data_IF_628713918573
#
_entry.id   IF_628713918573
#
_cell.length_a   1.000
_cell.length_b   1.000
_cell.length_c   1.000
_cell.angle_alpha   90.00
_cell.angle_beta   90.00
_cell.angle_gamma   90.00
#
_symmetry.space_group_name_H-M   'P 1'
#
loop_
_entity.id
_entity.type
_entity.pdbx_description
1 polymer ?
#
# COMPACT_ATOMS: atom_id res chain seq x y z
N UNK A 1 -12.10 10.43 -13.73
CA UNK A 1 -10.46 9.93 -13.36
C UNK A 1 -9.69 11.08 -12.60
N UNK A 2 -9.25 10.91 -11.56
CA UNK A 2 -8.46 11.43 -11.00
C UNK A 2 -7.18 11.28 -10.34
N UNK A 3 -6.05 11.92 -9.54
CA UNK A 3 -5.21 11.05 -8.96
C UNK A 3 -5.28 10.81 -7.64
N UNK A 4 -5.39 9.89 -6.37
CA UNK A 4 -5.66 9.79 -5.67
C UNK A 4 -4.46 9.82 -4.88
N UNK A 5 -4.06 10.58 -3.72
CA UNK A 5 -2.90 10.17 -2.93
C UNK A 5 -3.97 9.37 -1.55
N UNK A 6 -3.21 8.16 -1.47
CA UNK A 6 -3.26 6.93 -0.60
C UNK A 6 -2.83 7.10 0.15
N UNK A 7 -3.04 7.07 1.85
CA UNK A 7 -2.33 6.96 3.05
C UNK A 7 -2.18 5.55 3.57
N UNK A 8 -0.71 5.14 4.16
CA UNK A 8 -0.17 4.07 4.84
C UNK A 8 -1.45 3.10 5.05
N UNK A 9 -2.18 3.00 5.96
CA UNK A 9 -3.48 2.07 6.16
C UNK A 9 -4.41 1.50 5.04
N UNK A 10 -4.60 2.60 3.95
CA UNK A 10 -5.87 2.19 3.27
C UNK A 10 -4.57 0.98 2.74
N UNK A 11 -3.56 1.79 1.95
CA UNK A 11 -2.40 0.87 1.38
C UNK A 11 -2.24 -0.65 2.25
N UNK A 12 -1.81 -0.54 3.35
CA UNK A 12 -1.82 -1.66 4.03
C UNK A 12 -3.13 -2.81 4.17
N UNK A 13 -4.20 -1.98 4.11
CA UNK A 13 -5.26 -2.82 4.34
C UNK A 13 -5.41 -3.62 2.54
N UNK A 14 -5.24 -2.98 1.71
CA UNK A 14 -5.02 -3.75 0.46
C UNK A 14 -3.94 -4.42 0.36
N UNK A 15 -2.98 -4.20 0.74
CA UNK A 15 -1.50 -5.16 0.85
C UNK A 15 -1.89 -6.45 1.57
N UNK A 16 -2.53 -6.13 2.72
CA UNK A 16 -2.76 -7.46 3.47
C UNK A 16 -4.13 -8.04 3.21
N UNK A 17 -4.81 -7.94 1.98
CA UNK A 17 -6.01 -8.37 1.58
C UNK A 17 -7.90 -8.04 3.20
N UNK A 18 -7.04 -6.74 3.49
CA UNK A 18 -7.98 -6.62 5.23
C UNK A 18 -9.37 -6.24 4.52
N UNK A 19 -10.29 -6.76 5.51
CA UNK A 19 -11.86 -6.57 5.21
C UNK A 19 -12.09 -5.10 5.58
N UNK A 20 -11.00 -4.42 5.84
CA UNK A 20 -11.52 -2.88 5.71
C UNK A 20 -11.60 -2.17 4.43
N UNK A 21 -10.78 -2.91 3.20
CA UNK A 21 -10.26 -2.65 2.06
C UNK A 21 -11.94 -2.30 1.39
N UNK A 22 -12.81 -3.14 1.70
CA UNK A 22 -14.17 -2.99 0.98
C UNK A 22 -14.37 -1.68 1.31
N UNK A 23 -14.65 -0.95 2.27
CA UNK A 23 -15.00 0.19 2.59
C UNK A 23 -14.74 1.44 1.58
N UNK A 24 -13.26 1.22 1.25
CA UNK A 24 -12.91 2.31 0.36
C UNK A 24 -12.80 1.74 -1.12
N UNK A 25 -13.53 0.80 -1.42
CA UNK A 25 -13.60 0.23 -2.94
C UNK A 25 -14.16 1.02 -3.81
N UNK A 26 -15.58 1.64 -3.21
CA UNK A 26 -16.03 2.65 -4.02
C UNK A 26 -15.10 3.97 -4.38
N UNK A 27 -14.70 4.33 -4.04
CA UNK A 27 -13.69 5.33 -3.67
C UNK A 27 -12.20 5.28 -4.61
N UNK A 28 -11.84 4.38 -4.33
CA UNK A 28 -9.90 3.97 -5.36
C UNK A 28 -10.60 3.46 -6.18
N UNK A 29 -11.66 2.72 -7.03
CA UNK A 29 -11.99 1.82 -8.31
C UNK A 29 -12.11 3.00 -9.05
N UNK A 30 -11.79 2.73 -10.71
CA UNK A 30 -11.55 4.47 -11.40
C UNK A 30 -10.72 5.30 -10.92
N UNK A 31 -9.99 5.25 -10.34
CA UNK A 31 -9.14 6.20 -10.48
C UNK A 31 -7.84 5.68 -10.00
N UNK A 32 -6.90 6.89 -10.36
CA UNK A 32 -5.36 6.36 -10.44
C UNK A 32 -4.90 6.49 -9.00
N UNK A 33 -3.94 5.28 -8.20
CA UNK A 33 -3.91 5.52 -6.87
C UNK A 33 -2.48 6.30 -7.33
N UNK A 34 -2.09 6.68 -5.85
CA UNK A 34 -0.43 7.31 -5.91
C UNK A 34 0.20 7.35 -4.51
N UNK A 35 1.27 6.91 -4.27
CA UNK A 35 1.60 7.00 -3.28
C UNK A 35 3.24 7.92 -2.99
N UNK A 36 2.54 8.75 -1.88
CA UNK A 36 3.64 9.60 -1.74
C UNK A 36 4.98 8.84 -1.25
N UNK A 37 6.86 9.56 -1.52
CA UNK A 37 7.83 8.92 -0.76
C UNK A 37 7.81 8.28 0.44
N UNK A 38 6.81 9.25 1.19
CA UNK A 38 7.07 9.21 2.65
C UNK A 38 6.57 7.18 2.89
N UNK A 39 4.98 7.81 2.06
CA UNK A 39 4.09 6.50 2.70
C UNK A 39 5.25 4.75 2.20
N UNK A 40 5.83 5.20 1.29
CA UNK A 40 6.53 3.98 0.28
C UNK A 40 7.93 3.76 1.64
N UNK A 41 8.49 4.93 2.32
CA UNK A 41 9.68 4.51 3.23
C UNK A 41 9.21 3.72 4.39
N UNK A 42 7.65 4.48 5.19
CA UNK A 42 7.08 3.75 6.19
C UNK A 42 6.66 2.19 6.15
N UNK A 43 6.02 2.04 4.75
CA UNK A 43 5.94 0.19 3.92
C UNK A 43 7.30 -0.46 4.66
N UNK A 44 8.39 0.10 4.01
CA UNK A 44 9.85 -0.71 4.42
C UNK A 44 10.36 -0.12 5.87
N UNK A 45 10.09 0.46 6.34
CA UNK A 45 10.19 0.61 7.76
C UNK A 45 9.70 0.00 8.41
N UNK A 46 8.31 -0.58 8.35
CA UNK A 46 7.28 -1.80 8.77
C UNK A 46 7.80 -2.88 8.59
N UNK A 47 7.83 -3.44 7.43
CA UNK A 47 8.14 -4.38 6.65
C UNK A 47 10.09 -4.86 7.59
N UNK A 48 11.10 -4.18 7.56
CA UNK A 48 11.82 -4.35 8.43
C UNK A 48 12.21 -4.61 9.53
N UNK A 49 11.63 -3.41 10.61
CA UNK A 49 11.13 -3.81 12.26
C UNK A 49 10.40 -4.87 12.92
N UNK A 50 9.27 -5.43 11.80
CA UNK A 50 8.98 -6.85 11.82
C UNK A 50 9.60 -8.24 11.68
N UNK A 51 10.92 -7.72 10.53
CA UNK A 51 11.31 -8.58 9.69
C UNK A 51 10.59 -10.09 9.00
N UNK A 52 10.08 -9.09 8.26
CA UNK A 52 9.92 -9.72 7.07
C UNK A 52 10.90 -10.60 6.00
N UNK A 53 10.12 -11.39 6.14
CA UNK A 53 11.15 -12.54 4.55
C UNK A 53 11.30 -11.89 3.64
N UNK A 54 12.26 -12.32 2.66
CA UNK A 54 12.91 -12.05 1.37
C UNK A 54 11.61 -11.76 0.53
N UNK A 55 10.36 -12.91 0.60
CA UNK A 55 9.48 -12.67 -0.37
C UNK A 55 7.97 -12.06 -0.19
N UNK A 56 7.92 -11.62 1.18
CA UNK A 56 7.28 -10.41 1.12
C UNK A 56 7.87 -9.22 1.17
N UNK A 57 9.02 -8.84 1.22
CA UNK A 57 9.79 -7.63 1.43
C UNK A 57 9.46 -7.24 -0.75
N UNK A 58 9.88 -8.42 -1.16
CA UNK A 58 9.76 -8.37 -2.51
C UNK A 58 8.17 -8.10 -3.15
N UNK A 59 7.38 -8.41 -2.50
CA UNK A 59 5.95 -8.41 -2.88
C UNK A 59 5.71 -6.85 -2.32
N UNK A 60 6.35 -6.95 -1.37
CA UNK A 60 6.09 -4.98 -1.26
C UNK A 60 6.80 -3.95 -2.17
N UNK A 61 8.12 -4.32 -2.21
CA UNK A 61 8.92 -3.60 -3.56
C UNK A 61 8.07 -3.39 -5.03
N UNK A 62 7.27 -4.53 -5.17
CA UNK A 62 6.35 -5.18 -6.42
C UNK A 62 5.13 -4.62 -6.79
N UNK A 63 4.91 -3.83 -5.04
CA UNK A 63 3.61 -3.10 -5.27
C UNK A 63 3.37 -2.12 -5.07
N UNK A 64 5.00 -1.12 -4.75
CA UNK A 64 5.17 0.10 -4.41
C UNK A 64 6.14 0.73 -6.05
N UNK A 65 6.23 -0.38 -6.57
CA UNK A 65 7.00 0.17 -8.20
C UNK A 65 6.14 1.02 -8.83
N UNK A 66 6.92 1.97 -9.39
CA UNK A 66 6.52 2.60 -10.24
C UNK A 66 6.14 2.68 -11.63
#
# INVERSE_FOLDING_TARGET
>A
MSVLLVDTDVVSFLFKNDSRAANYANILQGNQLALSFMTVAELFQWAAVRNWGESRTQQLEQAASV
#
